data_IF_751327040581
#
_entry.id   IF_751327040581
#
_cell.length_a   1.000
_cell.length_b   1.000
_cell.length_c   1.000
_cell.angle_alpha   90.00
_cell.angle_beta   90.00
_cell.angle_gamma   90.00
#
_symmetry.space_group_name_H-M   'P 1'
#
loop_
_entity.id
_entity.type
_entity.pdbx_description
1 polymer ?
#
# COMPACT_ATOMS: atom_id res chain seq x y z
N UNK A 1 31.67 59.04 -49.57
CA UNK A 1 31.76 59.27 -48.29
C UNK A 1 31.11 58.59 -47.01
N UNK A 2 30.51 57.73 -46.04
CA UNK A 2 31.20 56.29 -45.83
C UNK A 2 30.46 55.11 -45.39
N UNK A 3 30.54 54.31 -45.87
CA UNK A 3 31.34 53.08 -45.61
C UNK A 3 30.89 52.48 -44.08
N UNK A 4 30.83 51.60 -43.37
CA UNK A 4 30.57 51.21 -42.07
C UNK A 4 29.38 50.93 -41.31
N UNK A 5 28.53 49.89 -40.71
CA UNK A 5 29.29 48.56 -40.70
C UNK A 5 27.64 48.17 -40.80
N UNK A 6 28.48 46.37 -40.92
CA UNK A 6 27.31 45.01 -40.97
C UNK A 6 27.82 44.43 -39.72
N UNK A 7 26.92 44.07 -38.79
CA UNK A 7 27.46 42.99 -37.76
C UNK A 7 25.68 42.55 -37.09
N UNK A 8 25.63 41.57 -36.84
CA UNK A 8 24.70 41.02 -35.84
C UNK A 8 22.99 40.64 -36.12
N UNK A 9 22.89 39.16 -36.66
CA UNK A 9 23.15 37.76 -36.27
C UNK A 9 22.44 37.32 -35.24
N UNK A 10 21.28 36.49 -35.45
CA UNK A 10 20.91 35.53 -34.46
C UNK A 10 20.36 35.48 -33.17
N UNK A 11 18.85 35.26 -33.12
CA UNK A 11 18.15 35.42 -31.66
C UNK A 11 16.85 34.41 -31.58
N UNK A 12 16.67 33.71 -31.96
CA UNK A 12 15.66 33.05 -32.17
C UNK A 12 15.73 31.35 -32.22
N UNK A 13 16.90 31.10 -31.00
CA UNK A 13 16.48 29.61 -31.65
C UNK A 13 16.64 28.80 -30.02
N UNK A 14 15.50 29.18 -28.55
CA UNK A 14 15.66 28.25 -26.95
C UNK A 14 14.16 28.21 -26.62
N UNK A 15 13.26 28.35 -27.66
CA UNK A 15 12.11 28.05 -26.99
C UNK A 15 11.52 27.03 -26.91
N UNK A 16 12.27 25.65 -27.64
CA UNK A 16 12.12 24.32 -28.06
C UNK A 16 12.64 23.38 -27.02
N UNK A 17 13.82 23.54 -26.18
CA UNK A 17 14.33 22.31 -25.29
C UNK A 17 13.39 22.75 -23.84
N UNK A 18 12.96 23.53 -23.51
CA UNK A 18 12.39 23.34 -21.95
C UNK A 18 10.81 22.49 -22.28
N UNK A 19 10.48 22.74 -23.51
CA UNK A 19 9.13 21.65 -23.63
C UNK A 19 9.13 20.49 -23.75
N UNK A 20 10.70 19.89 -24.24
CA UNK A 20 11.27 18.56 -24.39
C UNK A 20 11.51 17.73 -22.73
N UNK A 21 11.70 18.53 -22.09
CA UNK A 21 12.38 18.27 -20.78
C UNK A 21 11.72 18.02 -19.88
N UNK A 22 10.29 18.35 -19.85
CA UNK A 22 9.50 18.37 -18.70
C UNK A 22 8.60 16.89 -19.13
N UNK A 23 8.60 16.67 -20.44
CA UNK A 23 8.01 15.62 -20.85
C UNK A 23 8.90 14.09 -20.63
N UNK A 24 10.30 14.02 -20.02
CA UNK A 24 11.17 13.22 -20.24
C UNK A 24 11.50 13.26 -18.86
N UNK A 25 10.87 14.02 -17.56
CA UNK A 25 11.78 13.65 -15.80
C UNK A 25 10.37 12.46 -15.85
N UNK A 26 11.42 11.38 -15.20
CA UNK A 26 10.42 10.29 -14.68
C UNK A 26 9.52 10.93 -13.71
N UNK A 27 8.07 10.74 -13.27
CA UNK A 27 7.25 11.15 -12.52
C UNK A 27 7.98 10.81 -11.44
N UNK A 28 7.47 12.00 -10.25
CA UNK A 28 8.07 11.46 -8.64
C UNK A 28 7.26 10.23 -7.76
N UNK A 29 8.31 9.51 -7.40
CA UNK A 29 7.79 8.61 -6.70
C UNK A 29 6.96 8.86 -6.15
N UNK A 30 6.42 7.33 -5.87
CA UNK A 30 5.14 7.18 -4.51
C UNK A 30 5.80 6.89 -3.04
N UNK A 31 5.90 7.94 -2.22
CA UNK A 31 6.53 7.84 -0.98
C UNK A 31 6.04 6.97 -0.02
N UNK A 32 5.95 5.84 0.12
CA UNK A 32 5.72 5.49 1.38
C UNK A 32 6.54 5.46 2.99
N UNK A 33 6.19 5.98 3.53
CA UNK A 33 6.67 6.08 5.18
C UNK A 33 6.05 5.31 5.79
N UNK A 34 7.42 4.34 6.33
CA UNK A 34 6.66 3.66 7.47
C UNK A 34 7.20 3.66 8.95
N UNK A 35 5.84 3.72 9.83
CA UNK A 35 6.32 3.86 11.03
C UNK A 35 6.22 2.58 11.76
N UNK A 36 6.96 2.17 13.51
CA UNK A 36 6.57 1.38 13.74
C UNK A 36 6.22 1.29 15.18
N UNK A 37 5.24 0.58 16.21
CA UNK A 37 4.94 0.52 17.11
C UNK A 37 6.24 0.28 17.82
N UNK A 38 6.23 0.86 18.97
CA UNK A 38 7.18 0.19 19.97
C UNK A 38 7.48 -1.18 19.67
N UNK A 39 6.35 -1.87 20.30
CA UNK A 39 6.39 -3.31 19.80
C UNK A 39 6.68 -3.87 18.72
N UNK A 40 6.23 -3.55 17.64
CA UNK A 40 6.69 -3.83 16.56
C UNK A 40 8.10 -3.94 15.78
N UNK A 41 8.66 -2.57 16.16
CA UNK A 41 9.90 -2.92 16.16
C UNK A 41 10.66 -3.56 16.58
N UNK A 42 10.64 -4.39 17.88
CA UNK A 42 11.34 -5.13 18.30
C UNK A 42 11.78 -6.47 17.66
N UNK A 43 10.64 -6.58 16.25
CA UNK A 43 11.03 -7.37 15.29
C UNK A 43 12.12 -7.37 14.43
N UNK A 44 13.16 -7.91 14.51
CA UNK A 44 14.77 -7.32 13.73
C UNK A 44 13.94 -7.38 12.16
N UNK A 45 13.53 -8.87 11.53
CA UNK A 45 13.51 -8.91 10.32
C UNK A 45 11.88 -8.33 9.98
N UNK A 46 11.05 -7.82 10.61
CA UNK A 46 9.80 -6.93 10.31
C UNK A 46 10.16 -5.82 9.10
N UNK A 47 11.37 -4.82 9.39
CA UNK A 47 11.54 -3.80 8.19
C UNK A 47 12.22 -4.19 6.50
N UNK A 48 12.14 -5.39 6.55
CA UNK A 48 13.08 -5.93 5.44
C UNK A 48 11.58 -6.61 4.90
N UNK A 49 10.67 -7.14 6.07
CA UNK A 49 9.41 -7.80 5.36
C UNK A 49 8.47 -6.53 4.26
N UNK A 50 8.29 -5.65 5.35
CA UNK A 50 7.15 -4.62 4.68
C UNK A 50 8.07 -3.89 3.38
N UNK A 51 9.26 -3.99 3.53
CA UNK A 51 9.87 -3.12 2.35
C UNK A 51 9.63 -3.81 1.00
N UNK A 52 10.27 -5.48 1.29
CA UNK A 52 9.86 -6.28 0.48
C UNK A 52 8.66 -6.33 -0.16
N UNK A 53 8.01 -6.84 0.71
CA UNK A 53 6.50 -7.51 0.30
C UNK A 53 5.90 -5.89 -0.03
N UNK A 54 5.87 -4.34 0.18
CA UNK A 54 5.35 -2.82 -0.36
C UNK A 54 5.86 -3.01 -1.78
N UNK A 55 7.00 -2.59 -1.74
CA UNK A 55 8.22 -2.88 -3.05
C UNK A 55 7.40 -3.48 -3.75
N UNK A 56 7.21 -5.00 -3.88
CA UNK A 56 7.41 -6.03 -5.16
C UNK A 56 5.66 -5.49 -5.35
N UNK A 57 4.46 -5.12 -4.43
CA UNK A 57 3.34 -4.84 -5.16
C UNK A 57 3.11 -3.71 -5.31
N UNK A 58 3.75 -2.68 -5.09
CA UNK A 58 3.50 -1.14 -5.95
C UNK A 58 4.42 -0.92 -6.70
N UNK A 59 5.64 -1.97 -7.21
CA UNK A 59 6.25 -1.69 -8.11
C UNK A 59 5.94 -1.99 -9.58
N UNK A 60 5.39 -3.42 -9.44
CA UNK A 60 4.58 -3.68 -10.26
C UNK A 60 3.19 -2.46 -10.53
N UNK A 61 2.41 -1.70 -9.87
CA UNK A 61 1.27 -0.99 -9.99
C UNK A 61 1.75 0.65 -10.30
N UNK A 62 2.82 0.99 -9.73
CA UNK A 62 3.39 2.58 -10.01
C UNK A 62 4.50 2.71 -10.83
N UNK A 63 4.78 3.85 -11.59
CA UNK A 63 6.01 3.97 -12.33
C UNK A 63 6.99 3.84 -11.09
N UNK A 64 7.12 4.18 -10.10
CA UNK A 64 8.11 4.13 -9.23
C UNK A 64 7.81 4.63 -7.71
N UNK A 65 8.29 3.43 -6.90
CA UNK A 65 8.27 3.81 -5.33
C UNK A 65 9.25 3.99 -4.57
N UNK A 66 9.47 4.91 -3.49
CA UNK A 66 10.36 4.83 -2.64
C UNK A 66 9.65 4.63 -0.09
N UNK A 67 10.42 3.40 -0.30
CA UNK A 67 9.80 2.91 1.15
C UNK A 67 10.84 3.91 2.13
N UNK A 68 10.49 4.75 2.55
CA UNK A 68 10.87 5.09 3.49
C UNK A 68 10.96 4.36 5.58
N UNK A 69 11.52 4.69 6.01
CA UNK A 69 11.33 3.62 7.56
C UNK A 69 11.58 5.16 8.43
N UNK A 70 10.71 5.75 8.99
CA UNK A 70 10.72 6.58 10.33
C UNK A 70 12.40 6.27 11.24
N UNK A 71 12.63 7.23 11.77
CA UNK A 71 13.72 7.10 12.60
C UNK A 71 13.45 6.56 13.97
N UNK A 72 12.13 6.89 14.72
CA UNK A 72 11.49 6.86 15.60
C UNK A 72 10.35 6.10 15.36
N UNK A 73 9.74 5.23 16.69
CA UNK A 73 9.00 4.30 16.80
C UNK A 73 7.78 5.39 17.47
N UNK A 74 6.46 4.64 17.22
CA UNK A 74 5.56 5.34 17.83
C UNK A 74 4.71 4.53 19.30
N UNK A 75 4.81 5.00 20.15
CA UNK A 75 4.43 4.91 21.38
C UNK A 75 3.19 4.72 21.55
N UNK A 76 2.32 3.93 21.50
CA UNK A 76 0.74 3.64 21.73
C UNK A 76 0.11 3.02 23.18
N UNK A 77 -0.84 3.50 23.36
CA UNK A 77 -1.77 2.90 24.09
C UNK A 77 -1.84 0.85 24.43
N UNK A 78 -2.35 1.03 23.04
CA UNK A 78 -2.75 -0.07 22.81
C UNK A 78 -2.07 -0.55 21.32
N UNK A 79 -1.84 -1.76 21.19
CA UNK A 79 -1.22 -2.09 19.99
C UNK A 79 -2.10 -2.75 18.43
N UNK A 80 -3.45 -2.05 18.72
CA UNK A 80 -4.51 -2.32 17.82
C UNK A 80 -5.98 -1.68 18.48
N UNK A 81 -6.72 -2.47 17.24
CA UNK A 81 -8.33 -1.90 17.51
C UNK A 81 -8.86 -0.38 17.15
N UNK A 82 -10.07 -0.04 17.57
CA UNK A 82 -10.31 0.85 16.45
C UNK A 82 -9.72 2.08 16.74
N UNK A 83 -9.22 1.93 18.26
CA UNK A 83 -8.98 3.79 18.77
C UNK A 83 -7.31 4.10 18.67
N UNK A 84 -6.96 3.14 18.71
CA UNK A 84 -5.02 3.25 18.48
C UNK A 84 -5.44 3.31 16.66
N UNK A 85 -5.74 2.01 15.88
CA UNK A 85 -5.18 2.55 14.28
C UNK A 85 -6.12 3.41 13.40
N UNK A 86 -7.82 3.94 14.33
CA UNK A 86 -8.52 4.64 13.35
C UNK A 86 -8.66 6.10 13.95
N UNK A 87 -8.14 6.34 15.19
CA UNK A 87 -8.23 7.71 16.20
C UNK A 87 -6.79 8.30 16.09
N UNK A 88 -5.77 7.46 17.17
CA UNK A 88 -4.31 8.15 17.65
C UNK A 88 -3.49 8.48 16.83
N UNK A 89 -3.53 7.26 15.78
CA UNK A 89 -2.43 7.20 14.23
C UNK A 89 -3.07 8.55 13.65
N UNK A 90 -4.25 8.30 13.15
CA UNK A 90 -4.46 9.72 12.22
C UNK A 90 -4.44 11.12 12.52
N UNK A 91 -4.89 11.30 14.21
CA UNK A 91 -4.60 12.30 14.73
C UNK A 91 -3.19 12.55 14.98
N UNK A 92 -1.93 11.83 15.54
CA UNK A 92 -0.71 11.74 15.65
C UNK A 92 0.08 12.78 14.46
N UNK A 93 -0.69 11.71 12.98
CA UNK A 93 0.08 12.29 11.66
C UNK A 93 -0.18 13.62 11.45
N UNK A 94 -1.47 14.22 12.05
CA UNK A 94 -2.17 15.23 11.50
C UNK A 94 -1.51 16.27 12.35
N UNK A 95 -1.00 15.82 13.49
CA UNK A 95 -0.32 16.64 14.78
C UNK A 95 1.22 17.15 14.15
N UNK A 96 1.85 15.94 13.48
CA UNK A 96 3.03 16.10 12.84
C UNK A 96 3.18 16.76 11.59
N UNK A 97 2.10 17.00 10.74
CA UNK A 97 1.65 18.26 10.00
C UNK A 97 1.80 19.63 10.01
N UNK A 98 1.44 19.94 11.29
CA UNK A 98 2.17 21.30 11.86
C UNK A 98 2.98 21.25 13.53
N UNK A 99 3.90 20.33 13.19
CA UNK A 99 4.64 20.00 14.14
C UNK A 99 4.92 19.94 15.65
N UNK A 100 3.22 19.40 15.83
CA UNK A 100 2.85 18.93 17.22
C UNK A 100 3.21 17.82 17.95
N UNK A 101 3.49 17.00 16.70
CA UNK A 101 4.19 15.49 17.07
C UNK A 101 5.43 15.48 16.47
N UNK A 102 5.97 14.40 17.24
CA UNK A 102 7.39 13.98 16.69
C UNK A 102 7.83 12.54 15.41
N UNK A 103 6.67 13.18 14.53
CA UNK A 103 6.80 12.71 13.61
C UNK A 103 6.58 13.85 12.56
N UNK A 104 7.26 13.14 11.18
CA UNK A 104 7.60 13.85 9.83
C UNK A 104 6.61 13.10 8.67
N UNK A 105 5.68 13.56 8.74
CA UNK A 105 4.98 12.77 7.66
C UNK A 105 5.13 13.34 6.68
N UNK A 106 4.83 12.31 5.14
CA UNK A 106 5.16 12.62 4.04
C UNK A 106 3.53 12.47 3.32
N UNK A 107 3.78 13.30 2.05
CA UNK A 107 2.55 13.78 1.11
C UNK A 107 1.63 12.42 0.47
N UNK A 108 2.42 11.42 0.68
CA UNK A 108 1.68 10.11 -0.34
C UNK A 108 1.01 9.04 1.19
N UNK A 109 1.62 7.96 1.88
CA UNK A 109 1.24 7.22 2.63
C UNK A 109 2.15 7.30 3.44
N UNK A 110 1.28 7.70 5.00
CA UNK A 110 1.70 7.51 5.92
C UNK A 110 1.18 6.31 6.35
N UNK A 111 2.04 5.25 6.38
CA UNK A 111 1.46 4.03 7.49
C UNK A 111 2.50 3.60 8.61
N UNK A 112 1.46 2.89 9.59
CA UNK A 112 1.91 2.75 10.81
C UNK A 112 2.05 1.18 10.99
N UNK A 113 2.64 0.49 11.22
CA UNK A 113 2.84 -1.33 11.62
C UNK A 113 2.95 -1.42 12.86
N UNK A 114 1.94 -2.25 13.91
CA UNK A 114 1.70 -2.35 15.00
C UNK A 114 2.08 -3.26 15.37
N UNK A 115 1.84 -4.23 16.52
CA UNK A 115 1.91 -5.76 17.33
C UNK A 115 1.12 -6.60 17.72
N UNK A 116 -0.70 -5.61 17.51
CA UNK A 116 -1.65 -6.38 17.92
C UNK A 116 -1.77 -7.20 17.07
N UNK A 117 -3.17 -8.01 17.64
CA UNK A 117 -3.58 -9.06 16.84
C UNK A 117 -4.67 -9.38 15.62
N UNK A 118 -3.94 -9.36 14.25
CA UNK A 118 -4.32 -9.23 13.10
C UNK A 118 -5.88 -10.28 13.28
N UNK A 119 -6.27 -10.95 13.87
CA UNK A 119 -7.22 -11.85 14.20
C UNK A 119 -8.47 -11.08 15.35
N UNK A 120 -8.64 -9.53 15.89
CA UNK A 120 -8.76 -8.75 16.55
C UNK A 120 -9.30 -7.60 15.37
N UNK A 121 -10.28 -7.65 15.49
CA UNK A 121 -11.21 -6.47 14.85
C UNK A 121 -11.36 -4.87 15.26
N UNK A 122 -11.11 -4.25 14.71
CA UNK A 122 -10.54 -3.62 13.40
C UNK A 122 -8.84 -4.27 13.25
N UNK A 123 -8.28 -4.91 13.14
CA UNK A 123 -7.07 -5.22 12.15
C UNK A 123 -6.15 -4.30 11.41
N UNK A 124 -6.90 -3.34 10.68
CA UNK A 124 -6.24 -2.53 10.17
C UNK A 124 -7.31 -0.85 9.68
N UNK A 125 -6.70 0.21 9.16
CA UNK A 125 -7.56 0.96 9.27
C UNK A 125 -7.02 1.87 8.23
N UNK A 126 -7.42 2.51 6.55
CA UNK A 126 -6.95 3.63 6.16
C UNK A 126 -8.22 4.57 5.64
N UNK A 127 -7.31 5.32 5.01
CA UNK A 127 -8.18 7.14 4.88
C UNK A 127 -7.02 7.77 3.75
N UNK A 128 -7.42 8.29 2.77
CA UNK A 128 -6.43 9.15 2.25
C UNK A 128 -5.33 9.29 2.46
N UNK A 129 -3.95 8.98 2.06
CA UNK A 129 -2.52 9.27 3.20
C UNK A 129 -1.83 8.60 4.59
N UNK A 130 -3.28 8.09 4.79
CA UNK A 130 -3.00 7.58 6.24
C UNK A 130 -3.09 5.69 6.24
N UNK A 131 -2.42 4.69 6.82
CA UNK A 131 -2.67 3.21 6.75
C UNK A 131 -2.36 2.81 7.73
N UNK A 132 -3.10 1.93 8.41
CA UNK A 132 -2.39 1.33 10.05
C UNK A 132 -2.97 -0.11 9.67
N UNK A 133 -2.09 -0.97 10.22
CA UNK A 133 -1.83 -2.71 10.68
C UNK A 133 -1.90 -3.09 11.50
N UNK A 134 -2.09 -4.19 11.78
CA UNK A 134 -1.91 -5.14 13.41
C UNK A 134 -0.88 -6.19 12.58
N UNK A 135 -0.42 -6.98 13.60
CA UNK A 135 0.53 -7.93 13.13
C UNK A 135 1.99 -8.69 12.70
N UNK A 136 3.12 -7.06 13.42
CA UNK A 136 3.96 -6.84 13.14
C UNK A 136 5.02 -8.32 13.00
N UNK A 137 4.62 -8.65 14.40
CA UNK A 137 5.12 -10.36 14.56
C UNK A 137 4.95 -11.07 13.65
N UNK A 138 3.53 -11.51 13.02
CA UNK A 138 3.06 -12.35 12.06
C UNK A 138 4.03 -12.06 10.58
N UNK A 139 4.21 -10.83 10.26
CA UNK A 139 4.77 -10.45 9.15
C UNK A 139 6.35 -10.80 9.61
N UNK A 140 6.91 -10.55 10.26
CA UNK A 140 8.52 -10.89 10.60
C UNK A 140 8.77 -12.02 10.29
N UNK A 141 7.80 -13.08 10.75
CA UNK A 141 8.01 -14.35 10.30
C UNK A 141 7.49 -14.85 8.87
N UNK A 142 7.15 -14.18 7.76
CA UNK A 142 7.07 -14.68 6.30
C UNK A 142 8.60 -14.50 5.88
N UNK A 143 8.73 -15.19 5.44
CA UNK A 143 10.13 -15.66 3.94
C UNK A 143 10.37 -13.74 3.37
N UNK A 144 11.29 -13.85 3.20
CA UNK A 144 12.02 -12.14 2.11
C UNK A 144 10.83 -12.51 1.05
N UNK A 145 10.00 -11.32 0.54
CA UNK A 145 9.72 -11.14 -0.34
C UNK A 145 10.08 -11.54 -2.32
N UNK A 146 11.23 -11.97 -2.34
CA UNK A 146 11.84 -12.37 -3.54
C UNK A 146 11.82 -13.84 -3.26
N UNK A 147 11.84 -14.75 -2.08
CA UNK A 147 12.04 -16.10 -1.72
C UNK A 147 10.31 -16.34 -1.87
N UNK A 148 9.04 -15.72 -2.02
CA UNK A 148 7.91 -15.46 -1.85
C UNK A 148 7.20 -15.65 -3.41
N UNK A 149 6.41 -16.84 -3.34
CA UNK A 149 5.80 -17.15 -4.50
C UNK A 149 4.31 -15.75 -4.19
N UNK A 150 3.97 -14.98 -5.73
CA UNK A 150 2.75 -14.12 -5.67
C UNK A 150 1.55 -14.49 -4.89
N UNK A 151 1.57 -15.76 -5.17
CA UNK A 151 0.21 -16.67 -4.55
C UNK A 151 0.86 -17.20 -3.42
N UNK A 152 0.50 -17.55 -2.20
CA UNK A 152 0.77 -17.68 -1.10
C UNK A 152 -0.85 -19.24 -0.38
N UNK A 153 0.01 -20.14 0.16
CA UNK A 153 -1.39 -20.48 0.77
C UNK A 153 -2.07 -19.36 1.84
N UNK A 154 -3.08 -19.53 2.46
CA UNK A 154 -3.70 -18.98 3.68
C UNK A 154 -3.47 -19.46 4.92
N UNK A 155 -2.45 -18.07 5.63
CA UNK A 155 -2.24 -18.06 6.83
C UNK A 155 -1.86 -16.97 7.70
N UNK A 156 -2.28 -16.98 8.83
CA UNK A 156 -2.29 -15.65 9.49
C UNK A 156 -1.05 -14.52 8.91
N UNK A 157 0.48 -14.82 8.96
CA UNK A 157 1.26 -14.51 8.13
C UNK A 157 1.24 -13.64 7.20
N UNK A 158 0.68 -14.38 6.25
CA UNK A 158 -0.03 -14.17 4.65
C UNK A 158 -0.85 -13.25 4.85
N UNK A 159 -1.91 -13.34 6.00
CA UNK A 159 -3.03 -12.47 5.90
C UNK A 159 -2.87 -11.18 6.39
N UNK A 160 -2.19 -10.88 7.39
CA UNK A 160 -0.96 -9.82 8.55
C UNK A 160 -0.14 -8.92 7.04
N UNK A 161 0.26 -9.52 6.29
CA UNK A 161 1.26 -9.35 5.12
C UNK A 161 0.43 -8.40 3.95
N UNK A 162 -0.56 -9.22 3.92
CA UNK A 162 -1.72 -8.97 2.74
C UNK A 162 -2.23 -7.77 3.15
N UNK A 163 -2.80 -7.74 4.47
CA UNK A 163 -3.52 -6.46 5.15
C UNK A 163 -2.20 -5.32 5.22
N UNK A 164 -1.14 -5.56 5.14
CA UNK A 164 -0.27 -4.47 5.00
C UNK A 164 -0.75 -3.29 3.58
N UNK A 165 -0.92 -4.03 2.53
CA UNK A 165 -0.99 -4.27 1.18
C UNK A 165 -1.97 -3.67 0.63
N UNK A 166 -3.11 -3.49 1.59
CA UNK A 166 -4.89 -3.49 1.67
C UNK A 166 -4.92 -2.36 2.29
N UNK A 167 -4.22 -1.65 3.12
CA UNK A 167 -4.42 -1.11 4.07
C UNK A 167 -3.81 0.32 2.71
N UNK A 168 -2.24 0.30 2.64
CA UNK A 168 -1.45 1.04 1.42
C UNK A 168 -2.31 1.35 0.11
N UNK A 169 -2.88 0.02 -0.76
CA UNK A 169 -4.17 0.78 -1.48
C UNK A 169 -5.18 1.33 -1.04
N UNK A 170 -5.87 0.97 -0.05
CA UNK A 170 -7.11 2.10 0.28
C UNK A 170 -6.41 3.77 0.62
N UNK A 171 -5.54 3.82 1.35
CA UNK A 171 -4.80 4.75 1.44
C UNK A 171 -4.02 5.92 -0.01
N UNK A 172 -3.90 4.63 -0.77
CA UNK A 172 -3.47 5.55 -2.36
C UNK A 172 -5.22 5.78 -3.41
N UNK A 173 -6.08 5.31 -2.47
CA UNK A 173 -7.32 5.63 -3.25
C UNK A 173 -7.97 4.32 -4.29
N UNK A 174 -7.71 3.16 -3.83
CA UNK A 174 -7.87 1.65 -4.26
C UNK A 174 -8.85 1.54 -3.15
N UNK A 175 -10.27 0.78 -3.46
CA UNK A 175 -11.11 -0.22 -3.14
C UNK A 175 -11.27 -0.97 -3.46
N UNK A 176 -12.42 -1.43 -2.33
CA UNK A 176 -12.61 -3.34 -2.46
C UNK A 176 -12.93 -3.66 -4.15
N UNK A 177 -13.60 -2.54 -4.75
CA UNK A 177 -14.01 -2.56 -5.77
C UNK A 177 -13.00 -3.01 -6.93
N UNK A 178 -12.14 -2.63 -6.46
CA UNK A 178 -10.77 -3.30 -7.67
C UNK A 178 -10.39 -4.39 -7.20
N UNK A 179 -10.77 -5.06 -6.26
CA UNK A 179 -9.79 -6.30 -5.82
C UNK A 179 -10.70 -7.37 -6.79
N UNK A 180 -10.08 -8.77 -7.15
CA UNK A 180 -10.93 -9.73 -7.81
C UNK A 180 -10.48 -10.96 -6.87
N UNK A 181 -11.57 -11.85 -6.99
CA UNK A 181 -10.82 -13.31 -6.72
C UNK A 181 -10.86 -14.39 -8.03
N UNK A 182 -10.30 -15.37 -7.91
CA UNK A 182 -10.46 -16.01 -9.16
C UNK A 182 -9.59 -17.31 -8.40
N UNK A 183 -10.64 -18.53 -9.59
CA UNK A 183 -10.20 -19.72 -8.96
C UNK A 183 -9.08 -20.44 -9.63
N UNK A 184 -8.15 -21.05 -9.17
CA UNK A 184 -7.02 -21.97 -9.65
C UNK A 184 -7.05 -23.57 -9.08
N UNK A 185 -7.32 -24.41 -10.40
CA UNK A 185 -7.73 -25.81 -9.70
C UNK A 185 -8.80 -25.70 -8.85
N UNK A 186 -8.23 -26.24 -7.12
CA UNK A 186 -9.03 -26.20 -6.31
C UNK A 186 -9.25 -25.08 -5.05
N UNK A 187 -8.13 -23.86 -5.77
CA UNK A 187 -7.61 -22.67 -4.82
C UNK A 187 -8.82 -21.89 -5.30
N UNK A 188 -9.16 -21.03 -4.17
CA UNK A 188 -9.29 -19.67 -4.53
C UNK A 188 -8.93 -18.92 -4.47
N UNK A 189 -8.49 -17.73 -4.97
CA UNK A 189 -6.79 -17.21 -4.80
C UNK A 189 -8.08 -15.41 -4.67
N UNK A 190 -7.54 -14.74 -3.39
CA UNK A 190 -8.29 -13.18 -3.07
C UNK A 190 -7.07 -12.05 -3.37
N UNK A 191 -7.19 -11.62 -3.99
CA UNK A 191 -6.45 -10.05 -4.30
C UNK A 191 -6.14 -9.72 -2.62
N UNK A 192 -5.18 -8.26 -2.94
CA UNK A 192 -5.50 -8.08 -1.50
C UNK A 192 -6.54 -6.91 -0.78
N UNK A 193 -6.71 -6.01 -2.22
CA UNK A 193 -8.42 -5.59 -1.79
C UNK A 193 -9.76 -6.17 -1.42
N UNK A 194 -9.54 -8.03 -1.47
CA UNK A 194 -10.56 -8.54 -1.34
C UNK A 194 -10.57 -9.25 -0.06
N UNK A 195 -9.13 -9.86 0.12
CA UNK A 195 -8.16 -10.23 1.16
C UNK A 195 -8.99 -11.49 1.69
N UNK A 196 -9.56 -11.73 3.30
CA UNK A 196 -9.92 -12.55 3.91
C UNK A 196 -12.05 -12.51 3.95
N UNK A 197 -12.49 -11.22 3.80
CA UNK A 197 -13.64 -11.00 3.16
C UNK A 197 -13.81 -12.30 2.65
N UNK A 198 -13.73 -12.86 1.90
CA UNK A 198 -14.01 -13.54 0.61
C UNK A 198 -14.60 -14.90 1.16
N UNK A 199 -14.13 -15.29 2.44
CA UNK A 199 -14.33 -16.44 3.57
C UNK A 199 -14.93 -16.11 4.17
N UNK A 200 -15.48 -15.07 4.67
CA UNK A 200 -16.23 -14.43 5.90
C UNK A 200 -17.46 -14.89 5.66
N UNK A 201 -18.02 -14.64 6.84
CA UNK A 201 -19.45 -14.95 6.79
C UNK A 201 -20.05 -14.16 5.73
N UNK A 202 -21.54 -14.68 4.75
CA UNK A 202 -22.17 -13.60 4.48
C UNK A 202 -22.77 -12.33 4.66
N UNK A 203 -23.28 -11.54 5.80
CA UNK A 203 -23.49 -10.70 6.20
C UNK A 203 -22.09 -9.93 6.46
N UNK A 204 -20.77 -10.61 6.55
CA UNK A 204 -19.63 -9.19 6.89
C UNK A 204 -19.12 -9.57 5.51
N UNK A 205 -19.24 -10.37 4.51
CA UNK A 205 -18.68 -10.66 3.21
C UNK A 205 -19.99 -9.16 2.34
N UNK A 206 -21.27 -9.20 2.85
CA UNK A 206 -21.65 -8.18 1.74
C UNK A 206 -21.73 -6.77 2.53
N UNK A 207 -21.18 -6.41 3.49
CA UNK A 207 -20.59 -5.52 4.53
C UNK A 207 -19.50 -4.91 4.08
N UNK A 208 -18.64 -5.67 3.44
CA UNK A 208 -17.47 -5.32 2.67
C UNK A 208 -17.28 -5.01 1.26
N UNK A 209 -17.66 -6.44 0.66
CA UNK A 209 -17.61 -6.33 -0.71
C UNK A 209 -18.74 -6.65 -1.50
N UNK A 210 -18.74 -5.62 -2.60
CA UNK A 210 -19.45 -5.51 -3.38
C UNK A 210 -19.80 -6.92 -3.95
N UNK A 211 -21.44 -6.83 -4.50
CA UNK A 211 -21.63 -8.32 -5.77
C UNK A 211 -20.64 -8.39 -6.64
N UNK A 212 -20.23 -7.28 -7.22
CA UNK A 212 -19.69 -7.33 -8.51
C UNK A 212 -18.12 -6.56 -8.57
N UNK A 213 -17.06 -7.02 -8.91
CA UNK A 213 -15.71 -6.05 -9.15
C UNK A 213 -16.36 -4.97 -10.17
N UNK A 214 -15.50 -3.80 -9.88
CA UNK A 214 -15.28 -3.19 -10.73
C UNK A 214 -14.08 -3.54 -12.11
N UNK A 215 -13.48 -4.36 -11.71
CA UNK A 215 -12.45 -5.35 -12.38
C UNK A 215 -13.49 -6.58 -13.60
N UNK A 216 -14.54 -6.43 -13.70
CA UNK A 216 -15.51 -7.33 -14.31
C UNK A 216 -15.18 -8.74 -13.61
N UNK A 217 -16.71 -9.30 -13.32
CA UNK A 217 -16.71 -10.37 -12.85
C UNK A 217 -17.63 -10.87 -11.27
N UNK A 218 -18.29 -11.30 -11.37
CA UNK A 218 -18.74 -11.69 -9.97
C UNK A 218 -17.80 -12.34 -8.58
N UNK A 219 -17.74 -12.36 -7.66
CA UNK A 219 -17.16 -12.85 -6.81
C UNK A 219 -17.20 -14.62 -6.98
N UNK A 220 -16.44 -15.18 -7.64
CA UNK A 220 -16.89 -17.23 -7.74
C UNK A 220 -17.07 -17.57 -5.99
N UNK A 221 -18.56 -18.58 -6.25
CA UNK A 221 -18.44 -19.25 -5.00
C UNK A 221 -17.32 -19.91 -4.17
N UNK A 222 -17.81 -19.37 -2.38
CA UNK A 222 -16.78 -20.38 -1.72
C UNK A 222 -16.78 -21.52 -1.74
N UNK A 223 -18.49 -22.23 -1.96
CA UNK A 223 -18.77 -23.38 -1.59
C UNK A 223 -17.63 -24.30 -2.02
N UNK A 224 -17.14 -24.63 -3.03
CA UNK A 224 -16.69 -25.73 -3.84
C UNK A 224 -15.30 -25.35 -4.09
N UNK A 225 -14.63 -24.83 -3.16
CA UNK A 225 -13.17 -24.45 -2.80
C UNK A 225 -12.39 -25.08 -1.74
N UNK A 226 -11.59 -26.36 -2.23
CA UNK A 226 -10.99 -26.68 -0.92
C UNK A 226 -9.41 -25.91 -0.50
N UNK A 227 -8.91 -25.07 -1.11
CA UNK A 227 -7.81 -24.53 -1.06
C UNK A 227 -8.25 -22.87 -0.80
N UNK A 228 -7.80 -22.31 0.25
CA UNK A 228 -7.99 -20.93 0.50
C UNK A 228 -6.12 -19.91 0.40
N UNK A 229 -6.27 -19.43 -0.84
CA UNK A 229 -5.06 -18.49 -1.01
C UNK A 229 -5.28 -17.24 -1.07
N UNK A 230 -3.81 -16.59 -0.66
CA UNK A 230 -3.40 -15.16 -1.16
C UNK A 230 -2.46 -14.32 -2.06
N UNK A 231 -3.06 -13.30 -2.54
CA UNK A 231 -2.56 -13.41 -3.75
C UNK A 231 -1.62 -11.38 -3.12
N UNK A 232 -0.49 -11.59 -3.03
CA UNK A 232 0.46 -10.75 -2.56
C UNK A 232 1.62 -9.74 -3.43
N UNK A 233 -0.10 -9.28 -4.60
CA UNK A 233 0.44 -8.21 -5.70
C UNK A 233 -1.25 -7.90 -5.64
N UNK A 234 -1.07 -6.62 -6.11
CA UNK A 234 -2.36 -5.67 -6.66
C UNK A 234 -2.56 -6.35 -8.18
N UNK A 235 -4.08 -6.34 -8.43
CA UNK A 235 -4.90 -6.92 -9.66
C UNK A 235 -4.16 -5.74 -10.60
N UNK A 236 -4.36 -6.10 -11.79
CA UNK A 236 -3.86 -5.01 -12.98
C UNK A 236 -5.00 -3.89 -12.77
N UNK A 237 -6.19 -4.28 -12.62
CA UNK A 237 -7.47 -3.39 -11.96
C UNK A 237 -7.41 -2.63 -10.69
N UNK A 238 -6.40 -2.74 -10.12
CA UNK A 238 -6.12 -2.29 -8.77
C UNK A 238 -5.13 -0.88 -9.40
N UNK A 239 -3.80 -2.07 -9.66
CA UNK A 239 -2.60 -1.18 -10.09
C UNK A 239 -3.41 -0.08 -11.01
N UNK A 240 -4.05 -0.15 -12.29
CA UNK A 240 -4.90 1.08 -13.30
C UNK A 240 -5.20 1.88 -12.53
N UNK A 241 -6.22 1.76 -11.58
CA UNK A 241 -6.40 2.62 -10.31
C UNK A 241 -5.49 3.59 -9.55
N UNK A 242 -4.52 2.92 -9.34
CA UNK A 242 -3.34 3.44 -8.70
C UNK A 242 -1.87 4.69 -9.73
N UNK A 243 -2.50 4.30 -11.14
CA UNK A 243 -1.61 5.28 -12.12
C UNK A 243 -2.74 6.39 -12.85
#
# INVERSE_FOLDING_TARGET
>A
MNRRAFLGGAGVALSLGVAGRRAASPPDPVVVRVWFSESAATHDALPARVEGYLGAALGEAVDAVEIEFAPSTVALPHEGGKTSLGVDWPMTVAEGMVGMAEIDPVGDVNLLVTDGDPRRQPAGYARPRIAATTGGAYIARMAPAEETPPVVPYSIPAAATQLVLHECGHALGVTHRHGTARREGDALVASPMVGSYLWASERVRERHLDDESACGGAYPSADDATERRLGLRYTDCAARALR
#
